data_IF_787991147739
#
_entry.id   IF_787991147739
#
_cell.length_a   1.000
_cell.length_b   1.000
_cell.length_c   1.000
_cell.angle_alpha   90.00
_cell.angle_beta   90.00
_cell.angle_gamma   90.00
#
_symmetry.space_group_name_H-M   'P 1'
#
loop_
_entity.id
_entity.type
_entity.pdbx_description
1 polymer ?
#
# COMPACT_ATOMS: atom_id res chain seq x y z
N UNK A 1 17.33 -4.94 -3.95
CA UNK A 1 16.39 -4.61 -2.78
C UNK A 1 14.47 -4.82 -2.39
N UNK A 2 14.66 -5.10 -1.37
CA UNK A 2 13.35 -4.93 -1.24
C UNK A 2 12.42 -3.80 -0.61
N UNK A 3 11.19 -3.78 -1.09
CA UNK A 3 10.43 -2.39 -0.54
C UNK A 3 9.32 -3.09 -0.28
N UNK A 4 8.17 -2.10 0.25
CA UNK A 4 7.18 -2.41 1.39
C UNK A 4 5.93 -1.51 0.85
N UNK A 5 4.89 -1.61 0.41
CA UNK A 5 3.28 -1.02 -0.22
C UNK A 5 2.75 -1.04 1.16
N UNK A 6 2.33 -0.03 1.39
CA UNK A 6 1.15 0.05 2.45
C UNK A 6 -0.38 0.16 2.09
N UNK A 7 -1.06 -0.77 1.81
CA UNK A 7 -2.78 -0.36 1.34
C UNK A 7 -3.54 -1.25 1.93
N UNK A 8 -4.61 -1.03 2.26
CA UNK A 8 -6.00 -1.59 2.37
C UNK A 8 -6.79 -2.79 1.59
N UNK A 9 -5.39 -2.64 0.44
CA UNK A 9 -5.89 -3.66 -0.97
C UNK A 9 -4.80 -4.49 -1.29
N UNK A 10 -4.92 -5.74 -1.82
CA UNK A 10 -4.39 -6.90 -2.03
C UNK A 10 -3.97 -6.52 -3.94
N UNK A 11 -3.02 -6.11 -4.29
CA UNK A 11 -2.60 -5.82 -5.42
C UNK A 11 -1.82 -7.14 -5.97
N UNK A 12 -2.91 -8.35 -6.80
CA UNK A 12 -1.81 -8.92 -7.40
C UNK A 12 -0.96 -8.84 -8.52
N UNK A 13 -1.39 -7.60 -9.07
CA UNK A 13 -0.76 -6.95 -10.45
C UNK A 13 -0.66 -5.56 -10.27
N UNK A 14 0.60 -5.50 -9.93
CA UNK A 14 0.63 -3.98 -9.86
C UNK A 14 1.08 -3.42 -11.27
N UNK A 15 0.20 -2.13 -11.15
CA UNK A 15 0.37 -1.26 -12.71
C UNK A 15 -0.31 -0.24 -11.89
N UNK A 16 0.26 1.27 -13.09
CA UNK A 16 0.49 2.64 -12.11
C UNK A 16 -0.62 3.34 -13.43
N UNK A 17 -1.74 2.22 -14.63
CA UNK A 17 -3.18 3.05 -14.70
C UNK A 17 -3.90 3.61 -14.15
N UNK A 18 -3.98 2.96 -12.97
CA UNK A 18 -4.79 2.96 -12.05
C UNK A 18 -4.10 4.27 -10.72
N UNK A 19 -3.30 4.63 -10.85
CA UNK A 19 -2.72 5.33 -10.18
C UNK A 19 -3.86 6.78 -9.75
N UNK A 20 -3.80 7.21 -7.71
CA UNK A 20 -4.62 8.40 -8.20
C UNK A 20 -3.95 9.76 -9.25
N UNK A 21 -4.93 10.87 -9.99
CA UNK A 21 -4.20 11.63 -10.77
C UNK A 21 -3.58 12.71 -9.60
N UNK A 22 -3.82 12.52 -8.14
CA UNK A 22 -3.21 14.09 -7.65
C UNK A 22 -2.09 13.52 -7.03
N UNK A 23 -0.88 12.66 -7.46
CA UNK A 23 -0.26 12.36 -6.27
C UNK A 23 1.19 13.43 -6.15
N UNK A 24 1.65 13.65 -5.39
CA UNK A 24 2.93 14.46 -5.35
C UNK A 24 4.36 14.09 -6.19
N UNK A 25 3.60 13.07 -6.57
CA UNK A 25 5.51 12.14 -7.14
C UNK A 25 4.88 11.54 -8.36
N UNK A 26 3.51 11.95 -9.02
CA UNK A 26 2.99 11.36 -9.94
C UNK A 26 2.32 10.08 -9.96
N UNK A 27 2.19 9.17 -11.24
CA UNK A 27 1.64 7.62 -11.08
C UNK A 27 2.79 6.71 -10.51
N UNK A 28 2.31 5.92 -9.30
CA UNK A 28 2.76 5.14 -9.01
C UNK A 28 2.74 4.44 -7.55
N UNK A 29 3.47 3.57 -6.80
CA UNK A 29 2.93 3.13 -5.34
C UNK A 29 4.17 4.02 -4.33
N UNK A 30 3.53 4.24 -2.98
CA UNK A 30 4.33 5.07 -1.74
C UNK A 30 4.87 3.96 -1.53
N UNK A 31 6.57 3.52 -1.38
CA UNK A 31 6.97 2.22 -0.61
C UNK A 31 7.98 2.78 0.18
N UNK A 32 8.27 1.72 1.12
CA UNK A 32 9.64 1.86 2.20
C UNK A 32 10.27 0.39 2.22
N UNK A 33 11.55 0.69 2.84
CA UNK A 33 11.98 -0.09 3.21
C UNK A 33 12.20 -0.84 4.46
N UNK A 34 11.00 -0.39 5.28
CA UNK A 34 10.78 -0.28 6.42
C UNK A 34 9.17 -0.97 6.65
N UNK A 35 9.60 -2.67 6.90
CA UNK A 35 7.95 -3.02 6.65
C UNK A 35 7.27 -2.38 7.80
N UNK A 36 7.33 -2.42 8.64
CA UNK A 36 6.47 -2.01 9.91
C UNK A 36 5.99 -0.93 9.36
N UNK A 37 6.65 -0.03 8.53
CA UNK A 37 5.94 1.15 8.66
C UNK A 37 4.86 1.00 6.96
N UNK A 38 5.01 -0.38 6.29
CA UNK A 38 4.23 -0.08 5.34
C UNK A 38 2.88 -0.74 5.92
N UNK A 39 2.92 -2.03 7.01
CA UNK A 39 2.37 -2.20 7.79
C UNK A 39 1.23 -1.39 8.69
N UNK A 40 1.77 -0.28 8.83
CA UNK A 40 1.14 0.66 10.08
C UNK A 40 0.49 1.65 9.18
N UNK A 41 0.75 2.00 7.42
CA UNK A 41 -0.06 2.61 6.50
C UNK A 41 -1.19 1.93 6.14
N UNK A 42 -0.54 0.83 5.49
CA UNK A 42 -2.13 0.14 5.62
C UNK A 42 -3.69 -0.36 7.06
N UNK A 43 -2.96 -0.14 7.67
CA UNK A 43 -4.14 -0.28 8.84
C UNK A 43 -4.73 0.92 9.01
N UNK A 44 -3.81 2.03 8.92
CA UNK A 44 -4.57 3.57 8.73
C UNK A 44 -5.00 3.56 7.65
N UNK A 45 -5.28 3.22 6.96
CA UNK A 45 -5.83 3.34 4.96
C UNK A 45 -7.38 2.16 5.36
N UNK A 46 -6.84 0.87 6.24
CA UNK A 46 -8.41 0.07 6.43
C UNK A 46 -9.07 1.21 7.55
N UNK A 47 -8.67 1.37 8.46
CA UNK A 47 -9.11 2.09 9.37
C UNK A 47 -10.36 3.32 9.62
N UNK A 48 -9.68 4.17 8.46
CA UNK A 48 -9.86 5.25 7.66
C UNK A 48 -11.20 5.30 7.00
N UNK A 49 -11.39 3.94 6.11
CA UNK A 49 -12.15 3.66 5.64
C UNK A 49 -13.58 2.27 6.14
N UNK A 50 -13.48 2.40 7.35
CA UNK A 50 -14.24 1.51 8.39
C UNK A 50 -14.25 -0.21 7.39
N UNK A 51 -12.96 -0.34 7.04
CA UNK A 51 -12.88 -2.00 6.05
C UNK A 51 -11.81 -2.60 7.10
N UNK A 52 -12.14 -4.00 7.07
CA UNK A 52 -11.53 -5.37 7.90
C UNK A 52 -10.12 -5.59 7.13
N UNK A 53 -8.87 -5.27 8.05
CA UNK A 53 -7.53 -5.14 7.45
C UNK A 53 -7.51 -6.48 6.77
N UNK A 54 -7.01 -6.58 5.47
CA UNK A 54 -6.12 -7.95 5.29
C UNK A 54 -5.08 -7.63 4.81
N UNK A 55 -4.31 -8.39 5.82
CA UNK A 55 -2.45 -8.79 5.95
C UNK A 55 -2.35 -10.14 5.18
N UNK A 56 -1.48 -10.17 4.48
CA UNK A 56 -1.08 -11.68 3.84
C UNK A 56 0.51 -11.47 4.12
N UNK A 57 1.38 -12.64 5.00
CA UNK A 57 2.17 -13.17 4.50
C UNK A 57 2.74 -13.85 3.79
N UNK A 58 4.01 -13.08 2.93
CA UNK A 58 4.81 -13.68 1.82
C UNK A 58 5.68 -13.98 2.53
N UNK A 59 5.72 -15.57 2.04
CA UNK A 59 7.26 -16.33 2.59
C UNK A 59 7.76 -16.25 0.85
#
# INVERSE_FOLDING_TARGET
MIVYHGSNQHVEKPDVKHSLRNLDFGSGFYVTTVKEQAEKWAKRRADLLSEKLQMIEFF
#
